data_IF_365516044134
#
_entry.id   IF_365516044134
#
_cell.length_a   1.000
_cell.length_b   1.000
_cell.length_c   1.000
_cell.angle_alpha   90.00
_cell.angle_beta   90.00
_cell.angle_gamma   90.00
#
_symmetry.space_group_name_H-M   'P 1'
#
loop_
_entity.id
_entity.type
_entity.pdbx_description
1 polymer ?
#
# COMPACT_ATOMS: atom_id res chain seq x y z
N UNK A 1 6.90 22.99 20.25
CA UNK A 1 7.05 24.48 21.07
C UNK A 1 8.67 23.42 21.58
N UNK A 2 9.43 23.35 21.17
CA UNK A 2 10.61 22.32 22.22
C UNK A 2 11.47 23.39 23.41
N UNK A 3 11.11 23.14 24.63
CA UNK A 3 11.55 23.66 25.60
C UNK A 3 12.58 23.34 25.72
N UNK A 4 13.79 23.71 24.81
CA UNK A 4 15.57 23.67 25.08
C UNK A 4 15.88 24.52 26.41
N UNK A 5 15.99 24.10 27.48
CA UNK A 5 16.50 24.66 28.73
C UNK A 5 18.14 24.33 28.96
N UNK A 6 18.78 25.35 28.80
CA UNK A 6 20.18 25.44 29.02
C UNK A 6 20.63 24.68 30.23
N UNK A 7 20.88 23.82 30.13
CA UNK A 7 21.53 22.68 30.90
C UNK A 7 22.48 23.54 31.96
N UNK A 8 23.43 24.49 31.16
CA UNK A 8 24.87 25.09 31.83
C UNK A 8 24.27 25.87 33.00
N UNK A 9 22.92 26.20 32.61
CA UNK A 9 22.47 27.47 33.68
C UNK A 9 22.17 26.22 35.50
N UNK A 10 21.90 25.32 35.32
CA UNK A 10 21.96 24.46 36.57
C UNK A 10 23.23 24.12 37.20
N UNK A 11 23.82 23.68 36.35
CA UNK A 11 25.37 23.58 36.89
C UNK A 11 25.93 24.95 37.33
N UNK A 12 26.04 26.34 37.36
CA UNK A 12 26.47 26.95 37.72
C UNK A 12 26.18 27.52 39.35
N UNK A 13 24.87 26.68 39.31
CA UNK A 13 23.74 27.10 40.73
C UNK A 13 25.30 26.28 41.86
N UNK A 14 25.65 25.17 41.62
CA UNK A 14 26.46 24.59 43.03
C UNK A 14 27.74 25.13 43.07
N UNK A 15 28.18 26.19 42.78
CA UNK A 15 29.69 26.92 42.98
C UNK A 15 28.89 28.01 43.61
N UNK A 16 27.18 28.31 44.08
CA UNK A 16 26.72 29.41 44.45
C UNK A 16 26.61 28.87 46.16
N UNK A 17 26.38 27.75 46.34
CA UNK A 17 25.74 27.30 47.83
C UNK A 17 27.05 27.29 49.22
N UNK A 18 27.26 28.64 49.54
CA UNK A 18 28.10 28.00 50.82
C UNK A 18 27.29 29.62 52.04
N UNK A 19 25.77 29.08 52.25
CA UNK A 19 25.13 29.54 53.24
C UNK A 19 23.86 28.48 53.49
N UNK A 20 22.90 28.94 54.85
CA UNK A 20 21.31 28.46 54.31
C UNK A 20 20.56 28.63 53.47
N UNK A 21 21.36 29.40 52.53
CA UNK A 21 19.95 29.53 51.34
C UNK A 21 20.60 28.71 50.31
N UNK A 22 21.66 28.13 50.42
CA UNK A 22 22.01 26.83 49.57
C UNK A 22 21.80 25.67 49.57
N UNK A 23 20.86 25.36 50.70
CA UNK A 23 20.14 24.41 50.84
C UNK A 23 18.92 24.59 50.34
N UNK A 24 18.31 25.36 50.48
CA UNK A 24 17.02 25.49 49.75
C UNK A 24 17.39 25.77 48.27
N UNK A 25 18.27 26.18 47.72
CA UNK A 25 18.74 26.55 46.44
C UNK A 25 18.58 25.03 45.97
N UNK A 26 19.65 24.17 46.26
CA UNK A 26 19.45 22.65 46.27
C UNK A 26 18.54 21.81 46.00
N UNK A 27 17.43 22.27 46.95
CA UNK A 27 16.36 21.57 46.61
C UNK A 27 15.18 21.96 45.66
N UNK A 28 15.02 23.62 45.73
CA UNK A 28 14.68 23.99 44.11
C UNK A 28 15.24 23.38 42.70
N UNK A 29 17.13 22.95 42.70
CA UNK A 29 17.20 22.55 41.56
C UNK A 29 16.68 21.56 41.46
N UNK A 30 16.60 20.37 42.38
CA UNK A 30 16.39 18.91 42.23
C UNK A 30 14.52 19.11 42.00
N UNK A 31 13.83 19.91 42.61
CA UNK A 31 12.40 20.03 42.27
C UNK A 31 12.39 20.43 40.50
N UNK A 32 13.21 21.29 40.21
CA UNK A 32 13.21 21.77 38.71
C UNK A 32 13.75 20.61 37.72
N UNK A 33 14.78 20.02 38.20
CA UNK A 33 15.05 18.70 37.41
C UNK A 33 14.47 17.58 37.51
N UNK A 34 13.19 17.43 38.53
CA UNK A 34 12.25 16.38 38.81
C UNK A 34 11.39 16.64 37.84
N UNK A 35 10.75 17.49 37.54
CA UNK A 35 9.44 18.15 36.73
C UNK A 35 10.13 18.61 35.40
N UNK A 36 11.43 18.49 34.53
CA UNK A 36 11.66 18.81 33.77
C UNK A 36 12.12 17.41 33.06
N UNK A 37 12.40 16.18 33.72
CA UNK A 37 12.01 14.50 33.53
C UNK A 37 10.85 14.39 33.60
N UNK A 38 9.90 15.22 34.48
CA UNK A 38 8.82 14.21 34.32
C UNK A 38 7.95 14.86 32.86
N UNK A 39 8.31 16.40 32.23
CA UNK A 39 7.53 16.98 31.52
C UNK A 39 8.00 16.18 30.12
N UNK A 40 9.67 15.88 29.93
CA UNK A 40 10.53 15.19 28.95
C UNK A 40 9.58 13.51 28.87
N UNK A 41 9.86 12.97 29.77
CA UNK A 41 8.57 11.76 29.68
C UNK A 41 7.10 11.66 29.11
N UNK A 42 6.44 12.78 29.53
CA UNK A 42 5.24 12.67 29.13
C UNK A 42 5.09 13.44 27.69
N UNK A 43 6.23 13.98 26.60
CA UNK A 43 6.65 14.22 25.72
C UNK A 43 6.67 13.35 25.19
N UNK A 44 7.71 12.68 25.33
CA UNK A 44 8.22 11.42 24.64
C UNK A 44 6.59 9.85 24.64
N UNK A 45 5.89 9.87 25.80
CA UNK A 45 4.80 9.56 25.81
C UNK A 45 3.36 9.57 24.64
N UNK A 46 3.76 10.82 24.38
CA UNK A 46 2.73 11.64 23.53
C UNK A 46 3.19 11.23 22.11
N UNK A 47 4.43 12.02 22.08
CA UNK A 47 5.35 11.48 20.56
C UNK A 47 5.08 10.08 19.88
N UNK A 48 5.18 9.20 20.86
CA UNK A 48 5.31 7.15 20.80
C UNK A 48 3.93 7.61 20.76
N UNK A 49 2.31 7.89 21.08
CA UNK A 49 1.32 7.67 20.81
C UNK A 49 1.03 8.04 19.49
N UNK A 50 1.57 9.45 19.52
CA UNK A 50 1.35 10.19 17.90
C UNK A 50 1.58 9.14 16.65
N UNK A 51 3.31 8.49 16.83
CA UNK A 51 3.53 8.06 15.91
C UNK A 51 2.73 6.29 15.84
N UNK A 52 2.51 5.60 16.57
CA UNK A 52 1.76 4.18 16.51
C UNK A 52 0.06 4.67 15.47
N UNK A 53 -0.41 5.84 16.43
CA UNK A 53 -1.36 6.82 15.28
C UNK A 53 -1.05 6.61 13.65
N UNK A 54 0.11 6.97 13.41
CA UNK A 54 0.33 7.17 12.14
C UNK A 54 0.51 6.06 11.39
N UNK A 55 1.08 5.22 12.35
CA UNK A 55 1.84 3.68 11.51
C UNK A 55 0.63 2.62 11.62
N UNK A 56 -1.10 3.03 12.40
CA UNK A 56 -1.83 1.97 12.28
C UNK A 56 -2.64 2.41 11.07
N UNK A 57 -2.78 4.40 11.04
CA UNK A 57 -3.29 4.75 9.70
C UNK A 57 -2.44 4.63 8.33
N UNK A 58 -0.72 4.33 8.27
CA UNK A 58 -0.64 4.11 7.50
C UNK A 58 -0.92 2.57 7.18
N UNK A 59 -1.10 1.47 7.75
CA UNK A 59 -1.06 0.12 8.09
C UNK A 59 -2.84 -0.30 7.02
N UNK A 60 -3.65 0.75 7.48
CA UNK A 60 -4.94 0.73 7.55
C UNK A 60 -5.40 1.10 5.70
N UNK A 61 -4.12 2.35 5.50
CA UNK A 61 -4.24 2.91 3.98
C UNK A 61 -3.80 1.71 3.02
N UNK A 62 -2.68 1.23 3.36
CA UNK A 62 -1.88 -0.07 2.68
C UNK A 62 -3.14 -0.97 2.34
N UNK A 63 -3.27 -1.51 3.30
CA UNK A 63 -4.66 -2.62 3.60
C UNK A 63 -5.73 -2.37 2.14
N UNK A 64 -6.25 -0.84 2.63
CA UNK A 64 -7.68 -0.70 1.98
C UNK A 64 -6.89 -0.45 0.42
N UNK A 65 -5.71 -0.35 0.12
CA UNK A 65 -5.11 0.27 -1.36
C UNK A 65 -4.84 -0.98 -1.99
N UNK A 66 -4.35 -1.94 -0.80
CA UNK A 66 -4.12 -3.82 -1.42
C UNK A 66 -5.28 -4.14 -1.94
N UNK A 67 -6.32 -4.08 -0.91
CA UNK A 67 -7.52 -4.63 -1.16
C UNK A 67 -8.72 -3.60 -2.14
N UNK A 68 -8.71 -2.68 -2.89
CA UNK A 68 -9.10 -2.07 -4.23
C UNK A 68 -8.29 -2.78 -5.33
N UNK A 69 -7.00 -2.20 -5.57
CA UNK A 69 -6.32 -2.59 -6.69
C UNK A 69 -6.48 -4.25 -6.83
N UNK A 70 -6.55 -5.45 -6.17
CA UNK A 70 -6.56 -6.64 -5.86
C UNK A 70 -7.91 -6.81 -6.51
N UNK A 71 -9.14 -6.47 -6.07
CA UNK A 71 -10.26 -6.64 -6.28
C UNK A 71 -10.85 -5.89 -7.50
N UNK A 72 -9.96 -4.91 -8.12
CA UNK A 72 -10.62 -3.67 -9.18
C UNK A 72 -10.84 -4.65 -10.55
N UNK A 73 -10.18 -6.12 -10.86
CA UNK A 73 -10.43 -6.63 -12.30
C UNK A 73 -10.48 -8.02 -11.60
N UNK A 74 -11.44 -8.86 -12.25
CA UNK A 74 -11.02 -10.66 -11.72
C UNK A 74 -9.54 -11.35 -12.16
N UNK A 75 -9.73 -12.68 -11.54
CA UNK A 75 -8.65 -12.69 -12.66
C UNK A 75 -8.41 -13.30 -13.92
N UNK A 76 -9.03 -13.62 -14.80
CA UNK A 76 -9.62 -13.72 -15.94
C UNK A 76 -8.71 -12.19 -16.49
N UNK A 77 -9.82 -11.02 -16.37
CA UNK A 77 -9.33 -10.37 -16.93
C UNK A 77 -7.84 -9.48 -16.47
N UNK A 78 -7.43 -9.59 -15.63
CA UNK A 78 -5.81 -9.48 -15.27
C UNK A 78 -5.28 -10.70 -16.45
N UNK A 79 -5.35 -11.72 -16.46
CA UNK A 79 -4.94 -12.44 -17.49
C UNK A 79 -4.61 -12.21 -18.66
N UNK A 80 -5.82 -11.78 -19.32
CA UNK A 80 -5.84 -11.19 -20.56
C UNK A 80 -5.22 -9.57 -20.59
N UNK A 81 -5.30 -8.91 -19.43
CA UNK A 81 -4.16 -7.98 -19.68
C UNK A 81 -3.04 -7.61 -19.65
N UNK A 82 -2.31 -8.73 -18.66
CA UNK A 82 -1.02 -9.29 -18.93
C UNK A 82 -0.37 -9.80 -19.96
N UNK A 83 -1.87 -10.87 -20.76
CA UNK A 83 -1.51 -11.32 -22.11
C UNK A 83 -1.60 -10.09 -22.89
N UNK A 84 -2.36 -9.39 -22.67
CA UNK A 84 -1.92 -8.26 -24.27
C UNK A 84 -0.85 -7.60 -23.82
N UNK A 85 0.03 -7.57 -22.60
CA UNK A 85 1.62 -6.65 -22.25
C UNK A 85 2.53 -7.62 -22.61
N UNK A 86 2.28 -8.97 -22.51
CA UNK A 86 2.98 -9.84 -22.97
C UNK A 86 3.88 -9.53 -24.52
N UNK A 87 5.43 -10.48 -24.92
CA UNK A 87 5.29 -10.13 -26.52
C UNK A 87 4.74 -11.69 -26.82
N UNK A 88 4.37 -12.27 -26.34
CA UNK A 88 4.06 -13.79 -26.63
C UNK A 88 2.69 -13.59 -27.66
N UNK A 89 2.21 -14.44 -28.66
CA UNK A 89 0.23 -14.85 -28.77
C UNK A 89 -0.37 -14.77 -28.18
N UNK A 90 -1.31 -14.50 -28.21
CA UNK A 90 -2.75 -14.13 -27.21
C UNK A 90 -4.01 -14.77 -27.86
N UNK A 91 -3.60 -16.09 -28.61
CA UNK A 91 -4.63 -16.84 -29.06
C UNK A 91 -6.00 -17.32 -28.12
N UNK A 92 -7.16 -16.19 -28.90
CA UNK A 92 -8.59 -16.34 -27.98
C UNK A 92 -9.66 -17.11 -28.62
N UNK A 93 -10.78 -17.85 -27.83
CA UNK A 93 -11.87 -18.27 -28.45
C UNK A 93 -12.88 -17.55 -28.17
N UNK A 94 -13.49 -17.30 -28.81
CA UNK A 94 -14.80 -16.04 -28.47
C UNK A 94 -15.84 -16.97 -27.38
N UNK A 95 -16.40 -16.53 -26.76
CA UNK A 95 -17.12 -16.80 -25.50
C UNK A 95 -17.89 -15.68 -24.77
N UNK A 96 -19.26 -15.50 -24.15
CA UNK A 96 -19.50 -14.39 -23.45
C UNK A 96 -19.38 -13.63 -22.41
N UNK A 97 -18.54 -14.49 -22.10
CA UNK A 97 -17.63 -13.83 -20.81
C UNK A 97 -16.12 -13.75 -21.22
N UNK A 98 -15.58 -13.89 -22.28
CA UNK A 98 -14.48 -12.75 -22.97
C UNK A 98 -14.99 -11.31 -23.22
N UNK A 99 -16.18 -11.47 -23.89
CA UNK A 99 -16.97 -10.06 -24.08
C UNK A 99 -17.05 -9.45 -22.94
N UNK A 100 -17.78 -9.88 -22.11
CA UNK A 100 -18.11 -9.02 -20.68
C UNK A 100 -16.56 -8.40 -19.87
N UNK A 101 -15.62 -9.72 -19.87
CA UNK A 101 -14.26 -8.76 -19.50
C UNK A 101 -13.77 -7.79 -20.49
N UNK A 102 -13.30 -7.95 -21.45
CA UNK A 102 -12.74 -7.06 -22.34
C UNK A 102 -13.72 -5.45 -22.64
N UNK A 103 -15.15 -5.79 -22.29
CA UNK A 103 -15.79 -4.28 -22.12
C UNK A 103 -15.67 -3.71 -21.02
N UNK A 104 -15.39 -4.47 -19.39
CA UNK A 104 -14.92 -3.72 -18.38
C UNK A 104 -13.51 -3.29 -18.26
N UNK A 105 -12.78 -4.44 -18.94
CA UNK A 105 -11.11 -4.17 -19.21
C UNK A 105 -11.03 -2.56 -19.71
N UNK A 106 -12.07 -2.63 -21.05
CA UNK A 106 -11.89 -1.39 -21.83
C UNK A 106 -12.57 -0.03 -20.96
N UNK A 107 -13.77 -0.19 -20.09
CA UNK A 107 -14.47 0.55 -19.52
C UNK A 107 -13.67 1.21 -18.45
N UNK A 108 -12.74 0.71 -17.65
CA UNK A 108 -11.40 0.79 -16.90
C UNK A 108 -10.45 1.62 -17.13
N UNK A 109 -10.58 1.76 -19.01
CA UNK A 109 -9.22 2.30 -19.91
C UNK A 109 -7.90 1.45 -19.38
N UNK A 110 -7.91 0.48 -19.29
CA UNK A 110 -6.88 -0.07 -19.45
C UNK A 110 -6.31 -0.86 -20.66
N UNK A 111 -7.41 -0.92 -21.27
CA UNK A 111 -7.31 -1.98 -23.20
C UNK A 111 -7.73 -0.42 -24.21
N UNK A 112 -7.36 -0.43 -25.69
CA UNK A 112 -8.30 -0.13 -26.00
C UNK A 112 -8.17 -1.22 -27.76
N UNK A 113 -9.11 -0.75 -28.10
CA UNK A 113 -9.32 -1.30 -29.70
C UNK A 113 -9.20 -0.10 -30.53
N UNK A 114 -8.36 -1.16 -31.53
CA UNK A 114 -8.18 -0.50 -33.04
C UNK A 114 -9.23 -0.24 -33.70
N UNK A 115 -9.19 0.86 -34.55
CA UNK A 115 -10.22 1.13 -35.40
C UNK A 115 -10.70 0.11 -35.98
N UNK A 116 -12.15 0.18 -36.22
CA UNK A 116 -12.75 -1.02 -36.94
C UNK A 116 -12.27 -2.52 -36.47
N UNK A 117 -11.83 -2.71 -35.45
CA UNK A 117 -11.64 -3.95 -34.77
C UNK A 117 -12.11 -4.07 -33.33
N UNK A 118 -13.32 -3.35 -33.23
CA UNK A 118 -14.18 -3.57 -31.42
C UNK A 118 -14.15 -5.00 -31.19
N UNK A 119 -15.01 -5.20 -30.05
CA UNK A 119 -15.73 -6.82 -29.51
C UNK A 119 -16.68 -7.58 -30.83
N UNK A 120 -17.29 -6.47 -31.71
CA UNK A 120 -18.36 -7.28 -32.62
C UNK A 120 -17.48 -7.80 -33.02
N UNK A 121 -16.10 -7.23 -33.80
CA UNK A 121 -15.44 -8.07 -34.65
C UNK A 121 -14.77 -8.93 -34.26
N UNK A 122 -14.42 -9.08 -32.90
CA UNK A 122 -14.10 -9.89 -32.14
C UNK A 122 -15.15 -11.68 -31.92
N UNK A 123 -16.31 -10.58 -31.61
CA UNK A 123 -17.81 -12.03 -31.84
C UNK A 123 -17.52 -12.72 -33.62
N UNK A 124 -17.21 -11.57 -34.58
CA UNK A 124 -17.66 -12.15 -35.54
C UNK A 124 -16.49 -13.14 -36.25
N UNK A 125 -15.63 -12.88 -35.63
CA UNK A 125 -14.23 -13.56 -36.19
C UNK A 125 -14.03 -14.93 -35.59
N UNK A 126 -14.28 -15.06 -34.13
CA UNK A 126 -14.80 -16.39 -33.17
C UNK A 126 -13.38 -17.09 -32.51
N UNK A 127 -12.59 -16.64 -33.25
CA UNK A 127 -10.55 -16.65 -32.57
C UNK A 127 -10.21 -16.08 -33.37
N UNK A 128 -8.65 -16.00 -33.14
CA UNK A 128 -7.43 -15.82 -33.33
C UNK A 128 -6.54 -15.19 -32.28
N UNK A 129 -5.39 -14.30 -32.88
CA UNK A 129 -4.81 -13.54 -31.86
C UNK A 129 -5.83 -12.13 -31.37
N UNK A 130 -6.18 -12.20 -30.32
CA UNK A 130 -6.30 -10.57 -29.86
C UNK A 130 -5.68 -9.59 -29.93
N UNK A 131 -4.48 -9.88 -29.99
CA UNK A 131 -3.37 -8.44 -29.95
C UNK A 131 -3.54 -7.75 -31.44
N UNK A 132 -4.30 -8.43 -32.16
CA UNK A 132 -4.64 -8.20 -33.67
C UNK A 132 -6.15 -7.09 -33.49
N UNK A 133 -6.64 -7.13 -32.16
CA UNK A 133 -7.90 -6.05 -32.15
C UNK A 133 -7.73 -5.31 -30.91
N UNK A 134 -6.95 -5.52 -30.04
CA UNK A 134 -6.90 -4.89 -28.62
C UNK A 134 -5.43 -4.45 -28.62
N UNK A 135 -5.36 -3.45 -27.75
CA UNK A 135 -3.35 -3.03 -27.12
C UNK A 135 -3.90 -2.49 -25.81
N UNK A 136 -2.78 -2.88 -24.70
CA UNK A 136 -2.95 -2.33 -23.59
C UNK A 136 -2.61 -0.78 -23.28
N UNK A 137 -3.38 -0.26 -22.46
CA UNK A 137 -2.82 1.15 -22.76
C UNK A 137 -1.70 1.89 -21.22
N UNK A 138 -1.79 3.01 -21.15
CA UNK A 138 -0.23 3.21 -20.26
C UNK A 138 -1.18 3.10 -19.44
N UNK A 139 -2.38 3.36 -18.70
CA UNK A 139 -3.12 3.25 -17.48
C UNK A 139 -3.10 1.69 -17.16
N UNK A 140 -3.41 0.93 -18.19
CA UNK A 140 -2.95 -0.93 -18.00
C UNK A 140 -1.93 -0.86 -17.69
N UNK A 141 -0.31 -0.51 -18.08
CA UNK A 141 0.45 -1.01 -17.71
C UNK A 141 1.20 -0.29 -16.19
N UNK A 142 0.55 0.62 -15.93
CA UNK A 142 0.56 1.52 -14.78
C UNK A 142 -0.27 0.53 -13.71
N UNK A 143 -1.40 -0.05 -14.17
CA UNK A 143 -2.04 -0.88 -12.94
C UNK A 143 -1.49 -1.89 -12.76
N UNK A 144 -0.49 -2.36 -13.87
CA UNK A 144 0.23 -4.16 -13.81
C UNK A 144 1.47 -3.64 -12.78
N UNK A 145 2.32 -2.67 -12.92
CA UNK A 145 2.99 -2.43 -12.30
C UNK A 145 2.76 -1.96 -10.76
N UNK A 146 2.14 -1.40 -10.35
CA UNK A 146 1.47 -0.87 -9.20
C UNK A 146 1.05 -2.32 -8.79
N UNK A 147 0.22 -3.10 -9.01
CA UNK A 147 0.54 -4.48 -8.54
C UNK A 147 1.56 -5.39 -8.39
N UNK A 148 2.39 -4.96 -8.81
CA UNK A 148 3.63 -5.68 -8.39
C UNK A 148 4.16 -5.05 -7.26
N UNK A 149 4.11 -4.01 -7.30
CA UNK A 149 5.14 -3.08 -6.26
C UNK A 149 4.16 -3.27 -4.68
N UNK A 150 3.15 -3.29 -4.65
CA UNK A 150 2.28 -4.03 -3.52
C UNK A 150 2.33 -5.42 -3.71
N UNK A 151 2.76 -5.94 -4.35
CA UNK A 151 3.25 -7.68 -4.06
C UNK A 151 1.95 -8.48 -4.03
N UNK A 152 1.17 -7.75 -5.02
CA UNK A 152 0.08 -8.44 -5.35
C UNK A 152 -0.05 -9.48 -6.76
N UNK A 153 0.62 -10.34 -7.02
CA UNK A 153 1.29 -11.38 -8.09
C UNK A 153 0.37 -11.97 -7.74
N UNK A 154 -0.54 -12.54 -7.29
CA UNK A 154 -1.53 -13.49 -7.46
C UNK A 154 -3.11 -13.19 -8.24
N UNK A 155 -2.97 -14.15 -9.49
CA UNK A 155 -4.10 -14.06 -10.41
C UNK A 155 -5.31 -14.81 -9.12
N UNK A 156 -6.67 -13.69 -8.71
CA UNK A 156 -7.58 -14.27 -7.33
C UNK A 156 -7.64 -15.75 -8.30
N UNK A 157 -7.51 -16.62 -7.41
CA UNK A 157 -8.04 -18.63 -7.37
C UNK A 157 -6.62 -18.81 -8.33
N UNK A 158 -5.12 -18.67 -8.37
CA UNK A 158 -4.24 -19.03 -8.82
C UNK A 158 -2.90 -19.37 -7.68
N UNK A 159 -3.10 -20.30 -7.30
CA UNK A 159 -2.31 -20.43 -6.13
C UNK A 159 -0.68 -20.14 -6.68
N UNK A 160 0.42 -19.96 -5.92
CA UNK A 160 2.07 -19.85 -5.98
C UNK A 160 2.68 -21.08 -7.21
N UNK A 161 1.28 -22.34 -7.26
CA UNK A 161 2.06 -23.79 -7.59
C UNK A 161 1.24 -23.69 -9.37
N UNK A 162 0.82 -22.08 -9.19
CA UNK A 162 0.14 -22.17 -10.64
C UNK A 162 -1.41 -22.80 -10.71
N UNK A 163 -1.87 -23.82 -9.98
CA UNK A 163 -3.37 -24.45 -9.92
C UNK A 163 -4.38 -23.59 -9.17
N UNK A 164 -5.40 -24.06 -9.72
CA UNK A 164 -6.61 -23.31 -9.57
C UNK A 164 -7.07 -23.75 -8.44
N UNK A 165 -7.37 -22.76 -7.35
CA UNK A 165 -7.70 -23.27 -5.87
C UNK A 165 -9.43 -22.85 -5.87
N UNK A 166 -10.37 -23.56 -6.04
CA UNK A 166 -11.74 -23.09 -5.49
C UNK A 166 -12.42 -22.57 -4.78
N UNK A 167 -11.64 -22.64 -3.90
CA UNK A 167 -12.15 -21.87 -2.52
C UNK A 167 -10.95 -20.86 -1.62
N UNK A 168 -11.04 -19.45 -1.64
CA UNK A 168 -10.19 -18.90 -0.37
C UNK A 168 -10.21 -19.58 0.56
N UNK A 169 -10.67 -20.04 1.12
CA UNK A 169 -10.14 -21.34 2.52
C UNK A 169 -9.39 -21.82 2.53
N UNK A 170 -8.32 -22.49 1.24
CA UNK A 170 -7.44 -23.40 1.01
C UNK A 170 -6.31 -22.34 1.14
N UNK A 171 -6.21 -21.14 0.59
CA UNK A 171 -4.95 -20.34 0.93
C UNK A 171 -4.09 -20.45 2.48
N UNK A 172 -4.62 -21.08 2.91
CA UNK A 172 -4.66 -20.96 4.87
C UNK A 172 -3.15 -20.88 4.85
N UNK A 173 -2.09 -19.75 4.92
CA UNK A 173 -1.13 -19.66 5.74
C UNK A 173 -1.50 -18.08 6.01
N UNK A 174 -2.81 -18.03 7.03
CA UNK A 174 -2.09 -17.03 8.08
C UNK A 174 -1.06 -17.33 9.23
N UNK A 175 0.03 -16.93 8.89
CA UNK A 175 1.20 -16.76 9.96
C UNK A 175 0.65 -16.36 11.32
N UNK A 176 0.98 -17.46 12.00
CA UNK A 176 0.78 -16.69 13.55
C UNK A 176 2.32 -15.94 13.27
#
# INVERSE_FOLDING_TARGET
MILLFNSGLLDNIDDISISGTGIALRRLKQEVRDDINKLQDEQIAELNTQQKRIDLLQEQQSATLQFLVRYLIDGNELKHLIKLNSQEEFNFKFDDDLAMELKHLRAMGFINNFVGKGIEKVQQDREGDLKNYFHITEEGKSYLALRKTLGINEIPGLGEDGRWHRDIRDSGKILN
#
